data_IF_958281761327
#
_entry.id   IF_958281761327
#
_cell.length_a   1.000
_cell.length_b   1.000
_cell.length_c   1.000
_cell.angle_alpha   90.00
_cell.angle_beta   90.00
_cell.angle_gamma   90.00
#
_symmetry.space_group_name_H-M   'P 1'
#
loop_
_entity.id
_entity.type
_entity.pdbx_description
1 polymer ?
#
# COMPACT_ATOMS: atom_id res chain seq x y z
N UNK A 1 22.94 -10.57 -41.87
CA UNK A 1 23.54 -9.26 -40.73
C UNK A 1 22.19 -8.49 -41.11
N UNK A 2 21.23 -8.61 -40.27
CA UNK A 2 20.22 -8.46 -39.89
C UNK A 2 20.30 -6.89 -39.09
N UNK A 3 20.32 -5.66 -39.66
CA UNK A 3 20.04 -4.38 -38.61
C UNK A 3 18.77 -4.68 -37.64
N UNK A 4 19.00 -4.80 -36.70
CA UNK A 4 17.67 -4.73 -35.14
C UNK A 4 17.62 -2.76 -35.61
N UNK A 5 16.63 -2.98 -36.09
CA UNK A 5 16.37 -0.96 -36.04
C UNK A 5 15.47 -1.09 -34.61
N UNK A 6 15.51 -0.68 -33.46
CA UNK A 6 14.90 -0.30 -32.34
C UNK A 6 13.70 0.51 -32.81
N UNK A 7 12.25 0.49 -32.60
CA UNK A 7 11.20 1.09 -33.15
C UNK A 7 11.14 1.89 -31.67
N UNK A 8 11.62 3.13 -32.38
CA UNK A 8 11.26 4.48 -31.07
C UNK A 8 10.27 4.14 -31.06
N UNK A 9 9.48 3.66 -30.00
CA UNK A 9 8.16 3.75 -28.92
C UNK A 9 7.95 5.55 -28.89
N UNK A 10 7.40 6.04 -29.65
CA UNK A 10 6.75 7.03 -29.43
C UNK A 10 5.58 7.24 -27.86
N UNK A 11 6.35 7.19 -27.05
CA UNK A 11 5.78 6.82 -25.52
C UNK A 11 5.00 8.58 -25.50
N UNK A 12 4.05 8.83 -25.49
CA UNK A 12 3.04 9.66 -24.94
C UNK A 12 3.48 9.51 -23.92
N UNK A 13 3.57 10.67 -22.76
CA UNK A 13 3.86 9.98 -21.50
C UNK A 13 2.89 9.81 -20.50
N UNK A 14 3.01 8.31 -19.64
CA UNK A 14 1.54 7.82 -19.36
C UNK A 14 0.98 9.21 -18.46
N UNK A 15 -0.55 9.04 -18.89
CA UNK A 15 -1.83 9.36 -18.11
C UNK A 15 -1.58 8.85 -16.78
N UNK A 16 -1.52 9.42 -15.51
CA UNK A 16 -1.41 8.58 -14.30
C UNK A 16 -3.00 9.30 -13.71
N UNK A 17 -3.69 7.96 -13.84
CA UNK A 17 -5.10 8.22 -12.91
C UNK A 17 -5.01 8.06 -11.65
N UNK A 18 -5.93 8.73 -10.87
CA UNK A 18 -5.45 9.46 -9.05
C UNK A 18 -7.16 9.10 -9.00
N UNK A 19 -7.19 7.90 -7.85
CA UNK A 19 -8.53 7.57 -7.32
C UNK A 19 -7.98 7.72 -5.93
N UNK A 20 -9.20 8.57 -5.66
CA UNK A 20 -9.56 8.93 -3.56
C UNK A 20 -10.53 8.56 -3.17
N UNK A 21 -10.54 7.20 -2.47
CA UNK A 21 -11.06 6.94 -1.91
C UNK A 21 -12.23 7.76 -0.76
N UNK A 22 -13.42 8.40 -0.65
CA UNK A 22 -14.31 9.37 -0.20
C UNK A 22 -14.36 8.38 1.63
N UNK A 23 -14.92 7.23 0.97
CA UNK A 23 -15.16 6.78 2.60
C UNK A 23 -14.03 5.58 2.60
N UNK A 24 -13.89 5.61 4.15
CA UNK A 24 -12.86 3.95 3.90
C UNK A 24 -13.45 2.80 4.15
N UNK A 25 -12.98 1.67 3.70
CA UNK A 25 -13.24 0.59 3.04
C UNK A 25 -12.81 -0.42 3.86
N UNK A 26 -13.57 -1.90 3.78
CA UNK A 26 -13.10 -3.11 4.25
C UNK A 26 -11.67 -3.50 3.72
N UNK A 27 -10.66 -4.19 4.50
CA UNK A 27 -10.06 -4.93 4.09
C UNK A 27 -10.05 -5.93 3.19
N UNK A 28 -11.03 -6.70 2.84
CA UNK A 28 -10.72 -7.14 2.04
C UNK A 28 -11.29 -6.60 0.19
N UNK A 29 -12.16 -5.28 0.44
CA UNK A 29 -12.48 -5.04 -0.57
C UNK A 29 -10.93 -3.97 -0.83
N UNK A 30 -10.38 -3.45 0.11
CA UNK A 30 -9.02 -2.62 -0.46
C UNK A 30 -8.22 -3.65 -0.74
N UNK A 31 -8.04 -4.86 -0.67
CA UNK A 31 -7.05 -5.69 -1.24
C UNK A 31 -7.76 -5.71 -2.52
N UNK A 32 -8.67 -6.33 -3.01
CA UNK A 32 -9.52 -6.67 -3.84
C UNK A 32 -8.77 -5.54 -5.11
N UNK A 33 -9.51 -4.24 -4.84
CA UNK A 33 -9.05 -3.05 -5.47
C UNK A 33 -7.55 -2.75 -5.76
N UNK A 34 -6.65 -3.44 -4.64
CA UNK A 34 -5.50 -3.28 -5.65
C UNK A 34 -4.98 -4.26 -6.61
N UNK A 35 -5.79 -5.48 -6.25
CA UNK A 35 -5.40 -6.45 -7.57
C UNK A 35 -5.82 -5.93 -8.62
N UNK A 36 -7.15 -5.57 -8.69
CA UNK A 36 -7.83 -4.72 -9.50
C UNK A 36 -6.94 -3.78 -10.81
N UNK A 37 -6.69 -3.15 -9.57
CA UNK A 37 -5.34 -2.00 -10.11
C UNK A 37 -4.72 -3.00 -11.19
N UNK A 38 -3.92 -3.58 -10.62
CA UNK A 38 -2.70 -4.40 -11.03
C UNK A 38 -2.92 -4.93 -12.33
N UNK A 39 -4.05 -5.35 -12.12
CA UNK A 39 -4.46 -5.91 -13.61
C UNK A 39 -5.44 -5.24 -14.62
N UNK A 40 -5.43 -4.25 -14.24
CA UNK A 40 -5.59 -2.80 -15.24
C UNK A 40 -4.42 -2.45 -15.85
N UNK A 41 -3.59 -2.28 -15.10
CA UNK A 41 -1.86 -2.28 -15.89
C UNK A 41 -1.28 -3.44 -16.28
N UNK A 42 -1.03 -4.64 -16.06
CA UNK A 42 -1.31 -5.43 -16.79
C UNK A 42 -1.93 -5.80 -18.24
N UNK A 43 -2.70 -5.83 -18.62
CA UNK A 43 -4.21 -6.05 -19.32
C UNK A 43 -4.29 -4.52 -19.85
N UNK A 44 -4.79 -3.76 -19.62
CA UNK A 44 -5.42 -2.58 -19.80
C UNK A 44 -4.11 -1.47 -20.15
N UNK A 45 -2.82 -1.54 -19.50
CA UNK A 45 -2.03 -0.54 -20.11
C UNK A 45 -2.02 0.81 -19.46
N UNK A 46 -2.86 1.05 -17.76
CA UNK A 46 -3.46 1.60 -17.21
C UNK A 46 -2.70 1.84 -15.90
N UNK A 47 -1.73 3.19 -15.91
CA UNK A 47 -1.18 3.67 -15.00
C UNK A 47 -2.45 3.94 -13.56
N UNK A 48 -2.15 3.64 -12.66
CA UNK A 48 -3.18 4.11 -11.51
C UNK A 48 -2.46 4.36 -10.08
N UNK A 49 -2.89 5.94 -9.12
CA UNK A 49 -2.70 5.99 -8.17
C UNK A 49 -3.54 5.78 -7.01
N UNK A 50 -3.88 5.03 -5.99
CA UNK A 50 -4.97 5.21 -5.35
C UNK A 50 -4.78 5.70 -3.90
N UNK A 51 -5.35 6.51 -3.14
CA UNK A 51 -5.52 6.95 -1.71
C UNK A 51 -6.31 6.52 -1.06
N UNK A 52 -6.47 5.91 0.22
CA UNK A 52 -7.24 5.06 0.88
C UNK A 52 -7.43 4.57 2.48
N UNK A 53 -8.65 4.63 2.84
CA UNK A 53 -8.20 4.40 4.70
C UNK A 53 -9.27 3.30 4.89
N UNK A 54 -9.00 2.31 5.89
CA UNK A 54 -9.84 1.09 6.25
C UNK A 54 -10.65 1.51 7.41
N UNK A 55 -11.76 1.02 7.00
CA UNK A 55 -13.25 0.93 7.84
C UNK A 55 -12.94 0.24 9.47
N UNK A 56 -12.14 -0.30 9.68
CA UNK A 56 -12.09 -1.28 10.36
C UNK A 56 -10.43 -2.01 10.76
N UNK A 57 -9.97 -1.75 12.44
CA UNK A 57 -8.74 -2.63 11.96
C UNK A 57 -8.94 -3.95 11.57
N UNK A 58 -7.94 -3.88 10.48
CA UNK A 58 -7.91 -5.26 9.56
C UNK A 58 -6.09 -6.01 9.84
N UNK A 59 -5.63 -7.04 10.09
CA UNK A 59 -4.34 -7.67 9.43
C UNK A 59 -4.41 -8.19 8.09
N UNK A 60 -3.22 -7.53 7.72
CA UNK A 60 -3.01 -8.26 5.71
C UNK A 60 -1.64 -9.13 6.50
N UNK A 61 -1.88 -10.01 6.20
CA UNK A 61 -1.24 -11.15 6.09
C UNK A 61 0.17 -10.89 4.59
N UNK A 62 1.38 -10.98 4.47
CA UNK A 62 2.20 -11.12 3.34
C UNK A 62 2.07 -12.24 2.94
N UNK A 63 2.05 -11.94 1.37
CA UNK A 63 1.75 -13.09 0.52
C UNK A 63 2.78 -14.25 0.91
N UNK A 64 3.59 -14.51 1.47
CA UNK A 64 4.63 -15.50 1.48
C UNK A 64 4.47 -16.50 3.26
N UNK A 65 3.37 -15.61 3.70
CA UNK A 65 3.34 -16.12 5.47
C UNK A 65 2.00 -17.16 5.69
N UNK A 66 2.16 -17.94 6.26
CA UNK A 66 1.62 -19.00 7.16
C UNK A 66 0.76 -18.41 7.57
N UNK A 67 -0.87 -19.11 7.31
CA UNK A 67 -2.17 -18.45 8.24
C UNK A 67 -1.84 -18.85 9.39
N UNK A 68 -1.52 -20.14 10.21
CA UNK A 68 -1.27 -20.49 11.29
C UNK A 68 -0.59 -19.46 12.58
N UNK A 69 0.90 -18.60 11.45
CA UNK A 69 1.02 -18.30 12.35
C UNK A 69 1.00 -16.77 12.84
N UNK A 70 0.13 -16.81 12.06
CA UNK A 70 -1.28 -15.54 12.59
C UNK A 70 -1.93 -15.97 13.51
N UNK A 71 -2.91 -17.13 13.02
CA UNK A 71 -4.13 -17.79 14.29
C UNK A 71 -3.32 -17.69 15.27
N UNK A 72 -2.47 -18.26 15.99
CA UNK A 72 -1.31 -18.58 16.61
C UNK A 72 -1.60 -17.33 18.37
N UNK A 73 -1.72 -15.99 17.58
CA UNK A 73 -1.38 -14.94 18.40
C UNK A 73 -2.70 -14.65 19.08
N UNK A 74 -3.19 -14.88 19.80
CA UNK A 74 -3.76 -14.83 20.90
C UNK A 74 -4.72 -12.96 20.79
N UNK A 75 -3.38 -12.18 20.66
CA UNK A 75 -4.10 -10.54 20.64
C UNK A 75 -5.10 -10.12 19.25
N UNK A 76 -4.85 -11.42 18.26
CA UNK A 76 -5.55 -11.11 17.57
C UNK A 76 -6.76 -12.18 16.89
N UNK A 77 -7.14 -12.49 18.17
CA UNK A 77 -8.23 -13.73 17.95
C UNK A 77 -9.20 -12.83 17.53
N UNK A 78 -10.78 -12.88 16.61
CA UNK A 78 -11.73 -12.26 16.04
C UNK A 78 -11.08 -11.09 15.13
N UNK A 79 -9.84 -10.69 14.86
CA UNK A 79 -9.35 -9.07 14.10
C UNK A 79 -9.63 -10.01 12.40
N UNK A 80 -10.63 -8.80 11.55
CA UNK A 80 -10.34 -8.85 10.16
C UNK A 80 -9.58 -9.47 9.81
N UNK A 81 -9.01 -10.42 8.61
CA UNK A 81 -7.86 -10.57 8.51
C UNK A 81 -7.75 -10.85 6.73
N UNK A 82 -6.72 -10.32 5.90
CA UNK A 82 -6.80 -10.34 4.57
C UNK A 82 -4.90 -10.94 4.28
N UNK A 83 -4.94 -11.91 2.92
CA UNK A 83 -3.83 -11.96 2.48
C UNK A 83 -3.64 -10.39 1.19
N UNK A 84 -2.59 -9.97 1.72
CA UNK A 84 -1.70 -8.89 0.25
C UNK A 84 -1.37 -9.41 -0.87
N UNK A 85 -1.16 -9.17 -1.78
CA UNK A 85 -0.21 -9.46 -2.93
C UNK A 85 0.66 -9.40 -2.95
N UNK A 86 1.80 -8.84 -1.88
CA UNK A 86 3.39 -8.24 -1.91
C UNK A 86 3.78 -8.99 -0.12
N UNK A 87 4.81 -9.23 -0.25
CA UNK A 87 5.80 -9.71 0.79
C UNK A 87 5.39 -8.66 2.05
N UNK A 88 6.84 -9.55 3.16
CA UNK A 88 6.69 -8.79 4.25
C UNK A 88 6.15 -9.75 5.41
N UNK A 89 5.91 -9.28 6.76
CA UNK A 89 5.21 -9.28 7.60
C UNK A 89 3.70 -8.98 8.11
N UNK A 90 3.60 -9.17 9.45
CA UNK A 90 1.92 -9.21 9.34
C UNK A 90 1.82 -7.33 9.64
N UNK A 91 0.64 -6.98 8.93
CA UNK A 91 0.41 -5.19 8.85
C UNK A 91 -0.87 -5.67 10.07
N UNK A 92 -1.36 -4.65 11.40
CA UNK A 92 -2.19 -4.10 11.48
C UNK A 92 -2.48 -2.66 10.98
N UNK A 93 -3.65 -2.98 9.93
CA UNK A 93 -4.19 -1.48 9.36
C UNK A 93 -5.28 -0.88 10.55
N UNK A 94 -5.42 -0.12 10.31
CA UNK A 94 -6.26 1.25 11.60
C UNK A 94 -6.19 2.47 10.94
N UNK A 95 -5.61 3.36 11.97
CA UNK A 95 -5.87 4.39 11.93
C UNK A 95 -4.53 5.09 10.88
N UNK A 96 -4.80 4.94 9.85
CA UNK A 96 -3.64 4.65 8.52
C UNK A 96 -4.41 5.54 7.17
N UNK A 97 -3.57 6.20 6.80
CA UNK A 97 -3.29 6.57 5.25
C UNK A 97 -2.46 5.68 4.29
N UNK A 98 -3.49 4.83 3.46
CA UNK A 98 -2.90 3.96 2.80
C UNK A 98 -2.99 4.29 1.01
N UNK A 99 -1.62 4.22 0.42
CA UNK A 99 -1.77 4.87 -1.10
C UNK A 99 -1.52 3.01 -1.62
N UNK A 100 -1.71 2.94 -3.14
CA UNK A 100 -1.45 2.20 -3.99
C UNK A 100 -1.14 2.47 -5.49
N UNK A 101 -0.11 1.74 -5.66
CA UNK A 101 0.39 2.52 -7.24
C UNK A 101 0.45 1.15 -8.03
N UNK A 102 0.03 1.13 -9.20
CA UNK A 102 -0.27 0.29 -9.87
C UNK A 102 0.44 0.71 -11.38
N UNK A 103 1.60 0.45 -11.80
CA UNK A 103 2.24 0.95 -13.06
C UNK A 103 2.53 -0.50 -14.36
N UNK A 104 2.11 -0.07 -15.42
CA UNK A 104 2.53 -1.09 -16.68
C UNK A 104 3.70 -0.77 -16.70
N UNK A 105 3.80 -2.22 -17.78
CA UNK A 105 5.71 -2.20 -17.89
C UNK A 105 6.24 -0.85 -18.76
N UNK A 106 5.19 -0.76 -19.63
CA UNK A 106 5.71 0.43 -20.41
C UNK A 106 6.14 1.67 -20.00
N UNK A 107 5.72 1.73 -18.36
CA UNK A 107 6.74 2.51 -17.90
C UNK A 107 8.23 2.51 -17.36
N UNK A 108 8.85 3.72 -17.74
CA UNK A 108 10.45 4.39 -17.60
C UNK A 108 10.53 3.53 -16.10
N UNK A 109 9.70 3.79 -15.02
CA UNK A 109 9.98 3.11 -13.84
C UNK A 109 9.83 1.86 -13.62
N UNK A 110 8.92 1.18 -14.46
CA UNK A 110 8.85 -0.64 -14.18
C UNK A 110 10.36 -0.97 -13.89
N UNK A 111 11.24 -0.75 -14.90
CA UNK A 111 12.63 -1.31 -14.83
C UNK A 111 13.39 -0.64 -13.42
N UNK A 112 12.94 0.25 -12.71
CA UNK A 112 13.82 0.82 -11.64
C UNK A 112 12.57 0.63 -10.51
N UNK A 113 12.77 -0.79 -9.83
CA UNK A 113 11.85 -1.24 -8.75
C UNK A 113 12.48 -0.37 -7.49
N UNK A 114 13.13 -0.60 -7.05
CA UNK A 114 14.26 0.67 -5.92
C UNK A 114 14.00 1.54 -5.81
N UNK A 115 14.51 2.79 -7.14
CA UNK A 115 13.90 3.63 -7.17
C UNK A 115 12.70 4.47 -6.87
N UNK A 116 11.79 3.36 -7.55
CA UNK A 116 10.16 3.66 -7.11
C UNK A 116 9.87 4.11 -5.55
N UNK A 117 10.65 3.41 -4.56
CA UNK A 117 10.68 3.24 -3.14
C UNK A 117 10.94 4.66 -3.06
N UNK A 118 11.78 5.36 -3.55
CA UNK A 118 12.54 6.71 -3.24
C UNK A 118 11.92 7.92 -3.98
N UNK A 119 10.98 7.87 -4.38
CA UNK A 119 10.11 8.98 -5.91
C UNK A 119 8.98 9.11 -4.64
N UNK A 120 8.17 7.61 -4.46
CA UNK A 120 6.91 7.98 -3.81
C UNK A 120 7.33 8.34 -2.24
N UNK A 121 8.56 8.37 -1.22
CA UNK A 121 8.70 8.13 -0.34
C UNK A 121 8.97 9.76 -0.46
N UNK A 122 10.04 10.14 -1.15
CA UNK A 122 10.53 12.03 -1.50
C UNK A 122 9.22 12.69 -1.54
N UNK A 123 7.84 12.16 -2.13
CA UNK A 123 7.25 12.49 -1.72
C UNK A 123 5.96 12.74 -0.63
N UNK A 124 5.77 11.74 -0.20
CA UNK A 124 5.54 11.51 1.52
C UNK A 124 6.12 13.35 1.82
N UNK A 125 7.43 12.97 2.26
CA UNK A 125 8.69 13.16 3.32
C UNK A 125 8.45 15.16 2.23
N UNK A 126 8.15 15.51 1.04
CA UNK A 126 7.81 16.83 0.64
C UNK A 126 6.64 17.31 1.25
N UNK A 127 5.44 16.79 1.52
CA UNK A 127 3.84 16.77 1.55
C UNK A 127 4.33 17.00 2.99
N UNK A 128 4.70 16.07 4.14
CA UNK A 128 4.59 16.25 5.41
C UNK A 128 5.08 17.32 5.98
N UNK A 129 6.37 17.58 5.32
CA UNK A 129 7.14 18.83 5.63
C UNK A 129 6.38 20.21 5.40
N UNK A 130 5.91 19.96 4.63
CA UNK A 130 4.72 21.34 4.30
C UNK A 130 3.50 21.38 5.34
N UNK A 131 3.40 20.28 5.80
CA UNK A 131 2.51 20.16 7.19
C UNK A 131 3.05 20.09 8.54
N UNK A 132 4.67 20.62 8.76
CA UNK A 132 5.54 20.38 9.96
C UNK A 132 5.79 19.46 10.63
N UNK A 133 6.13 18.26 9.69
CA UNK A 133 6.19 17.12 10.14
C UNK A 133 7.46 16.89 9.21
N UNK A 134 8.23 17.30 9.95
CA UNK A 134 9.86 16.69 9.42
C UNK A 134 9.79 15.36 9.60
N UNK A 135 10.15 14.16 8.76
CA UNK A 135 10.51 12.99 8.32
C UNK A 135 11.74 12.41 7.14
N UNK A 136 12.10 11.85 7.83
CA UNK A 136 13.28 11.11 6.77
C UNK A 136 13.42 9.70 6.82
N UNK A 137 14.29 9.39 5.38
CA UNK A 137 14.50 7.85 5.24
C UNK A 137 15.07 7.32 6.22
N UNK A 138 15.06 6.21 6.73
CA UNK A 138 16.02 5.58 7.45
C UNK A 138 17.34 5.31 7.10
N UNK A 139 17.77 4.94 5.68
CA UNK A 139 18.74 4.38 4.94
C UNK A 139 19.21 3.23 5.63
N UNK A 140 20.35 3.18 6.48
CA UNK A 140 21.10 1.42 6.78
C UNK A 140 19.94 1.17 7.74
N UNK A 141 19.76 -0.19 7.51
CA UNK A 141 18.55 -1.18 8.21
C UNK A 141 20.31 -2.10 8.86
N UNK A 142 19.77 -2.72 10.26
CA UNK A 142 19.88 -4.10 10.49
C UNK A 142 19.26 -5.22 10.28
N UNK A 143 19.33 -6.50 9.56
CA UNK A 143 19.07 -7.19 9.80
C UNK A 143 18.75 -7.71 11.76
N UNK A 144 18.08 -7.97 12.19
CA UNK A 144 17.45 -9.04 13.40
C UNK A 144 18.11 -10.57 12.66
N UNK A 145 18.69 -11.15 14.10
CA UNK A 145 18.38 -12.34 13.74
C UNK A 145 16.84 -13.28 13.91
N UNK A 146 15.85 -12.37 14.40
CA UNK A 146 14.88 -13.24 14.42
C UNK A 146 13.88 -11.62 14.36
N UNK A 147 13.09 -11.92 13.35
CA UNK A 147 12.31 -10.63 12.52
C UNK A 147 11.28 -10.54 13.35
N UNK A 148 10.73 -9.56 13.77
CA UNK A 148 9.60 -9.50 14.36
C UNK A 148 8.36 -9.94 13.84
N UNK A 149 7.28 -10.27 14.71
CA UNK A 149 6.16 -10.84 13.73
C UNK A 149 5.56 -9.52 12.82
N UNK A 150 5.33 -8.32 13.80
CA UNK A 150 4.91 -7.43 13.16
C UNK A 150 5.14 -6.38 12.22
N UNK A 151 5.10 -6.34 10.57
CA UNK A 151 5.91 -5.99 9.52
C UNK A 151 6.59 -4.33 9.95
N UNK A 152 5.75 -3.19 10.55
CA UNK A 152 6.29 -2.15 11.43
C UNK A 152 7.43 -2.14 11.95
N UNK A 153 7.65 -3.06 12.96
CA UNK A 153 8.46 -3.24 14.04
C UNK A 153 10.24 -3.76 13.04
N UNK A 154 9.40 -4.30 11.90
CA UNK A 154 11.01 -4.61 11.26
C UNK A 154 11.62 -3.22 10.42
N UNK A 155 12.87 -3.58 10.19
CA UNK A 155 13.25 -2.60 9.67
C UNK A 155 13.84 -2.32 8.36
N UNK A 156 13.67 -1.54 7.31
CA UNK A 156 13.86 -1.47 5.88
C UNK A 156 14.89 -0.37 5.77
N UNK A 157 15.69 0.02 5.14
CA UNK A 157 16.45 0.91 4.37
C UNK A 157 15.45 2.14 3.95
N UNK A 158 13.97 1.92 2.92
CA UNK A 158 13.40 2.50 2.63
C UNK A 158 12.26 3.24 3.61
N UNK A 159 12.30 2.73 4.54
CA UNK A 159 11.23 3.82 5.77
C UNK A 159 11.36 4.39 6.06
N UNK A 160 10.26 5.34 6.44
CA UNK A 160 10.16 6.59 6.64
C UNK A 160 10.33 6.68 8.05
N UNK A 161 10.97 7.47 8.71
CA UNK A 161 10.61 7.83 10.51
C UNK A 161 10.88 9.18 10.74
N UNK A 162 9.71 8.83 11.32
CA UNK A 162 9.07 10.05 12.33
C UNK A 162 10.27 10.18 13.83
N UNK A 163 10.94 11.19 14.07
CA UNK A 163 12.58 10.53 15.27
C UNK A 163 13.19 9.32 14.94
N UNK A 164 12.08 8.23 15.63
CA UNK A 164 13.34 7.17 15.30
C UNK A 164 12.12 5.83 15.04
N UNK A 165 10.33 6.31 14.93
CA UNK A 165 9.59 5.52 14.87
C UNK A 165 9.34 5.37 13.33
N UNK A 166 9.19 4.25 12.84
CA UNK A 166 8.63 3.94 11.67
C UNK A 166 7.29 4.11 11.50
N UNK A 167 7.08 5.22 10.55
CA UNK A 167 5.34 5.52 10.26
C UNK A 167 5.34 5.42 8.86
N UNK A 168 5.97 5.13 7.81
CA UNK A 168 5.71 4.83 6.60
C UNK A 168 6.31 3.57 6.51
N UNK A 169 5.86 2.76 5.80
CA UNK A 169 6.75 1.23 5.04
C UNK A 169 5.86 0.86 4.10
N UNK A 170 6.78 0.74 2.98
CA UNK A 170 5.93 0.43 1.68
C UNK A 170 6.96 -1.12 1.24
N UNK A 171 5.79 -1.82 0.31
CA UNK A 171 6.04 -3.23 -0.26
C UNK A 171 5.82 -3.40 -2.16
N UNK A 172 6.34 -4.01 -2.19
CA UNK A 172 5.99 -3.93 -3.97
C UNK A 172 5.86 -5.37 -4.13
N UNK A 173 5.07 -5.64 -5.72
CA UNK A 173 4.57 -6.70 -6.32
C UNK A 173 4.80 -6.92 -7.78
N UNK A 174 5.91 -7.18 -9.02
CA UNK A 174 6.01 -7.75 -9.85
C UNK A 174 5.50 -8.66 -10.60
N UNK A 175 4.24 -8.53 -11.47
CA UNK A 175 3.34 -9.67 -12.04
C UNK A 175 3.34 -9.14 -13.24
N UNK A 176 3.53 -10.56 -14.44
CA UNK A 176 3.66 -10.29 -15.90
C UNK A 176 3.47 -8.72 -16.14
N UNK A 177 4.88 -8.45 -16.29
CA UNK A 177 4.88 -6.47 -16.88
C UNK A 177 4.55 -6.00 -16.06
N UNK A 178 3.99 -5.85 -14.79
CA UNK A 178 3.46 -4.83 -14.08
C UNK A 178 3.87 -4.58 -13.05
N UNK A 179 3.90 -3.83 -12.09
CA UNK A 179 4.19 -3.11 -10.27
C UNK A 179 3.06 -2.76 -9.81
N UNK A 180 2.62 -3.44 -8.63
CA UNK A 180 2.19 -2.85 -7.76
C UNK A 180 3.13 -2.00 -6.27
N UNK A 181 3.20 -1.08 -6.49
CA UNK A 181 3.81 -0.79 -4.81
C UNK A 181 2.34 -0.13 -3.92
N UNK A 182 2.64 -0.44 -2.69
CA UNK A 182 1.60 0.05 -1.73
C UNK A 182 1.90 0.21 -0.45
N UNK A 183 1.89 1.10 0.64
CA UNK A 183 3.01 1.77 2.07
C UNK A 183 1.61 2.05 2.34
N UNK A 184 1.59 2.23 3.77
CA UNK A 184 0.95 3.02 5.24
C UNK A 184 1.63 3.81 5.33
N UNK A 185 1.41 5.36 5.93
CA UNK A 185 1.39 6.09 6.61
C UNK A 185 0.46 6.20 7.52
N UNK A 186 0.69 5.79 9.39
CA UNK A 186 0.71 5.63 9.69
C UNK A 186 0.12 6.88 11.13
N UNK A 187 -1.22 7.06 11.03
CA UNK A 187 -1.56 8.76 12.05
C UNK A 187 -1.42 8.21 13.45
N UNK A 188 -2.36 7.57 13.76
CA UNK A 188 -2.66 7.52 15.13
C UNK A 188 -2.04 5.64 15.54
N UNK A 189 -1.84 5.29 16.59
CA UNK A 189 -1.83 3.96 17.11
C UNK A 189 -2.65 3.35 17.13
N UNK A 190 -3.15 1.99 17.01
CA UNK A 190 -4.20 1.20 16.70
C UNK A 190 -4.31 0.29 18.21
N UNK A 191 -5.43 0.37 18.90
CA UNK A 191 -5.48 -0.64 19.77
C UNK A 191 -4.99 -2.00 19.59
N UNK A 192 -4.54 -2.42 18.69
CA UNK A 192 -4.45 -3.68 18.17
C UNK A 192 -3.28 -3.89 18.13
N UNK A 193 -2.68 -2.58 17.63
CA UNK A 193 -0.79 -2.74 18.17
C UNK A 193 -0.34 -1.46 18.30
N UNK A 194 -0.61 -1.16 19.90
CA UNK A 194 -0.02 -0.39 20.75
C UNK A 194 1.51 0.59 20.50
N UNK A 195 2.51 -0.77 20.61
CA UNK A 195 3.63 -0.33 20.28
C UNK A 195 3.91 0.26 18.73
N UNK A 196 3.28 0.12 18.40
CA UNK A 196 3.32 0.97 16.72
C UNK A 196 2.71 2.20 16.49
N UNK A 197 3.54 3.59 16.72
CA UNK A 197 3.02 5.06 16.91
C UNK A 197 3.24 5.79 15.69
N UNK A 198 2.04 6.14 15.64
CA UNK A 198 1.64 7.38 14.56
C UNK A 198 2.35 8.84 14.83
N UNK A 199 1.95 9.55 13.20
CA UNK A 199 2.42 10.82 13.50
C UNK A 199 1.72 11.67 14.52
N UNK A 200 0.24 11.17 14.84
CA UNK A 200 -0.46 12.59 15.69
C UNK A 200 0.17 11.81 17.24
N UNK A 201 0.51 10.41 17.54
CA UNK A 201 0.93 10.25 18.85
C UNK A 201 2.65 11.42 19.03
N UNK A 202 3.03 11.40 18.23
CA UNK A 202 4.59 11.52 18.37
C UNK A 202 4.64 13.24 18.40
N UNK A 203 4.04 13.48 17.32
CA UNK A 203 3.51 15.63 17.99
C UNK A 203 2.38 15.45 16.92
N UNK A 204 2.55 17.46 17.69
CA UNK A 204 0.97 18.04 17.42
C UNK A 204 1.66 18.67 15.60
N UNK A 205 0.78 18.60 15.29
CA UNK A 205 1.07 19.36 13.55
C UNK A 205 -0.19 19.40 13.07
N UNK A 206 -0.28 20.44 11.69
CA UNK A 206 -1.52 20.74 11.01
C UNK A 206 -2.36 20.26 10.31
N UNK A 207 -1.55 18.65 10.27
CA UNK A 207 -2.45 17.67 9.44
C UNK A 207 -3.99 17.52 10.09
N UNK A 208 -4.16 17.70 11.10
CA UNK A 208 -5.38 16.78 11.88
C UNK A 208 -6.92 18.10 11.31
N UNK A 209 -6.05 19.42 11.34
CA UNK A 209 -7.40 20.56 10.78
C UNK A 209 -7.23 20.50 8.88
N UNK A 210 -6.15 20.60 8.45
CA UNK A 210 -6.32 20.48 6.86
C UNK A 210 -6.29 19.10 6.29
N UNK A 211 -7.17 17.92 6.78
CA UNK A 211 -6.62 16.44 6.29
C UNK A 211 -7.20 16.38 4.67
N UNK A 212 -8.76 17.15 4.15
CA UNK A 212 -8.73 17.10 2.81
C UNK A 212 -7.76 17.42 2.30
N UNK A 213 -6.82 18.53 2.62
CA UNK A 213 -6.01 19.51 1.76
C UNK A 213 -4.71 18.68 1.76
N UNK A 214 -4.27 17.89 2.92
CA UNK A 214 -3.38 17.62 2.58
C UNK A 214 -3.55 16.08 1.79
N UNK A 215 -4.28 15.36 1.38
CA UNK A 215 -4.77 14.20 0.91
C UNK A 215 -4.43 14.96 -0.82
N UNK A 216 -5.55 15.64 -0.86
CA UNK A 216 -4.83 16.30 -2.25
C UNK A 216 -3.77 16.87 -2.69
N UNK A 217 -2.96 17.15 -1.92
CA UNK A 217 -1.63 17.95 -1.89
C UNK A 217 -0.90 16.70 -2.03
N UNK A 218 -0.76 15.76 -1.38
CA UNK A 218 0.11 14.74 -1.74
C UNK A 218 -0.26 13.90 -2.95
N UNK A 219 -1.50 13.75 -3.01
CA UNK A 219 -1.61 12.99 -4.89
C UNK A 219 -1.32 14.00 -5.88
N UNK A 220 -1.42 15.06 -5.72
CA UNK A 220 -0.53 16.40 -6.55
C UNK A 220 0.85 16.03 -6.49
N UNK A 221 1.69 16.06 -5.25
CA UNK A 221 2.75 15.82 -5.25
C UNK A 221 3.58 14.27 -5.85
N UNK A 222 3.15 13.30 -5.36
CA UNK A 222 2.91 11.80 -5.71
C UNK A 222 3.04 12.35 -7.90
N UNK A 223 1.73 12.60 -8.10
CA UNK A 223 1.85 12.82 -9.19
C UNK A 223 2.63 13.40 -10.05
N UNK A 224 3.47 14.89 -9.38
CA UNK A 224 4.35 15.45 -10.28
C UNK A 224 5.64 14.70 -10.43
N UNK A 225 5.95 13.63 -9.23
CA UNK A 225 6.85 12.95 -8.95
C UNK A 225 6.42 11.68 -10.21
N UNK A 226 5.62 11.29 -10.76
CA UNK A 226 5.30 9.73 -11.01
C UNK A 226 5.22 10.01 -12.86
N UNK A 227 4.49 10.94 -13.25
CA UNK A 227 3.81 11.33 -14.47
C UNK A 227 3.63 12.54 -15.12
N UNK A 228 3.72 12.91 -16.22
CA UNK A 228 3.60 14.06 -16.95
C UNK A 228 2.24 14.81 -16.63
N UNK A 229 1.18 13.80 -16.82
CA UNK A 229 -0.32 14.45 -16.79
C UNK A 229 -1.30 13.19 -15.94
N UNK A 230 -2.38 13.46 -15.42
CA UNK A 230 -3.06 12.92 -14.59
C UNK A 230 -4.19 13.36 -14.75
N UNK A 231 -5.50 12.77 -14.04
CA UNK A 231 -6.37 12.97 -14.04
C UNK A 231 -7.11 11.89 -13.05
N UNK A 232 -8.14 12.71 -12.18
CA UNK A 232 -8.95 12.47 -11.26
C UNK A 232 -10.67 11.26 -11.68
N UNK A 233 -10.38 10.51 -11.01
CA UNK A 233 -11.72 9.52 -11.71
C UNK A 233 -11.95 8.47 -10.39
N UNK A 234 -12.97 7.66 -10.78
CA UNK A 234 -13.59 7.08 -9.61
C UNK A 234 -12.98 5.38 -10.98
N UNK A 235 -13.33 4.52 -10.13
CA UNK A 235 -12.95 2.96 -9.99
C UNK A 235 -14.64 2.67 -11.27
N UNK A 236 -14.07 2.30 -12.55
CA UNK A 236 -15.03 2.19 -13.71
C UNK A 236 -15.51 0.93 -13.62
N UNK A 237 -17.18 0.78 -13.80
CA UNK A 237 -18.13 -0.48 -13.29
C UNK A 237 -17.27 -1.61 -13.83
N UNK A 238 -16.59 -1.75 -14.30
CA UNK A 238 -16.29 -3.39 -14.77
C UNK A 238 -15.28 -3.58 -13.49
N UNK A 239 -14.34 -2.45 -12.94
CA UNK A 239 -13.62 -2.69 -12.16
C UNK A 239 -14.06 -3.12 -10.49
N UNK A 240 -14.85 -1.76 -10.69
CA UNK A 240 -15.94 -2.80 -9.14
C UNK A 240 -16.47 -3.19 -9.47
N UNK A 241 -16.98 -4.30 -10.27
CA UNK A 241 -17.79 -5.31 -10.39
C UNK A 241 -16.50 -6.34 -10.11
N UNK A 242 -15.77 -6.55 -10.78
CA UNK A 242 -14.47 -7.88 -10.34
C UNK A 242 -13.65 -7.38 -9.41
N UNK A 243 -13.61 -6.19 -8.38
CA UNK A 243 -13.09 -6.10 -7.29
C UNK A 243 -14.36 -6.61 -6.04
N UNK A 244 -15.57 -6.78 -6.34
CA UNK A 244 -16.39 -7.40 -5.44
C UNK A 244 -16.83 -9.04 -5.94
N UNK A 245 -16.11 -9.42 -6.95
CA UNK A 245 -15.80 -10.61 -6.98
C UNK A 245 -14.83 -11.22 -6.47
N UNK A 246 -13.74 -10.60 -6.61
CA UNK A 246 -12.25 -10.49 -5.74
C UNK A 246 -12.22 -10.80 -4.05
N UNK A 247 -13.50 -9.29 -3.96
CA UNK A 247 -13.50 -9.94 -2.52
C UNK A 247 -14.72 -10.91 -2.15
N UNK A 248 -15.40 -11.29 -2.31
CA UNK A 248 -15.85 -12.82 -2.39
C UNK A 248 -15.16 -14.08 -2.23
N UNK A 249 -14.09 -14.12 -3.49
CA UNK A 249 -14.14 -15.52 -3.74
C UNK A 249 -12.16 -15.54 -3.44
N UNK A 250 -12.09 -14.79 -2.68
CA UNK A 250 -10.78 -14.35 -2.65
C UNK A 250 -10.51 -14.17 -0.92
N UNK A 251 -10.80 -12.82 -0.93
CA UNK A 251 -10.15 -11.90 0.70
C UNK A 251 -11.14 -11.80 1.65
N UNK A 252 -12.15 -12.21 1.23
CA UNK A 252 -13.23 -12.74 2.19
C UNK A 252 -12.62 -14.05 3.08
N UNK A 253 -12.37 -14.97 2.27
CA UNK A 253 -11.77 -16.57 3.14
C UNK A 253 -11.36 -16.92 4.19
N UNK A 254 -10.27 -15.74 4.31
CA UNK A 254 -9.71 -15.42 5.70
C UNK A 254 -10.45 -15.50 7.11
N UNK A 255 -11.34 -14.74 6.72
CA UNK A 255 -12.72 -14.55 7.85
C UNK A 255 -13.32 -15.77 8.05
N UNK A 256 -14.05 -16.07 6.62
CA UNK A 256 -14.84 -18.01 6.88
C UNK A 256 -14.84 -18.81 8.08
N UNK A 257 -13.13 -19.33 7.89
CA UNK A 257 -12.89 -19.64 8.92
C UNK A 257 -12.72 -19.81 10.28
N UNK A 258 -12.89 -18.43 11.38
CA UNK A 258 -12.82 -18.16 12.21
C UNK A 258 -14.15 -18.49 13.10
N UNK A 259 -15.44 -18.59 12.24
CA UNK A 259 -16.97 -19.21 12.77
C UNK A 259 -16.93 -20.76 12.59
N UNK A 260 -15.99 -21.63 11.94
CA UNK A 260 -15.66 -22.61 12.15
C UNK A 260 -15.36 -23.51 13.01
N UNK A 261 -15.49 -23.80 14.50
CA UNK A 261 -15.06 -24.56 15.41
C UNK A 261 -14.67 -26.44 15.04
N UNK A 262 -15.07 -26.53 13.35
CA UNK A 262 -14.67 -27.73 12.62
C UNK A 262 -13.88 -27.52 11.54
N UNK A 263 -13.01 -27.75 11.53
CA UNK A 263 -11.88 -28.10 10.69
C UNK A 263 -10.89 -28.83 11.12
N UNK A 264 -11.49 -29.97 11.83
CA UNK A 264 -10.51 -31.59 12.09
C UNK A 264 -10.53 -32.03 10.88
N UNK A 265 -9.48 -32.80 10.35
CA UNK A 265 -9.43 -33.45 9.12
C UNK A 265 -9.67 -33.46 7.90
N UNK A 266 -8.44 -32.94 7.12
CA UNK A 266 -8.02 -33.76 6.04
C UNK A 266 -6.58 -33.46 5.22
#
# INVERSE_FOLDING_TARGET
MGLYCPRAVDATPPKLRVIVDREPQSGAWNMAVDEVLLQSAIFGEIASLRIYRWHEPTASLGYFQRELDFRTQDRFVGLPAVRRLTGGGTLIHDHELTYSLALPGSQQLFGRPIELYGIVHSGFIATLLRYGVEIRTRGTSNRLEQEPFLCFLREDENDLLLNRHKILGSAQRRRRGAILQHGGLILHRSSMAPEILGIFDLCSSLLASNWPIFVRDLAAELVSRIAESSEFSDLSCDEKRLAQQLQEDSYSKLNLCQDSSNCDSE
#
